data_IF_721989554905
#
_entry.id   IF_721989554905
#
_cell.length_a   1.000
_cell.length_b   1.000
_cell.length_c   1.000
_cell.angle_alpha   90.00
_cell.angle_beta   90.00
_cell.angle_gamma   90.00
#
_symmetry.space_group_name_H-M   'P 1'
#
loop_
_entity.id
_entity.type
_entity.pdbx_description
1 polymer ?
#
# COMPACT_ATOMS: atom_id res chain seq x y z
N UNK A 1 -1.19 -2.38 -22.74
CA UNK A 1 0.00 -1.56 -21.53
C UNK A 1 -0.78 -1.96 -19.99
N UNK A 2 -0.76 -2.36 -19.40
CA UNK A 2 -1.17 -2.82 -18.01
C UNK A 2 -0.33 -1.81 -16.90
N UNK A 3 -1.11 -0.85 -16.56
CA UNK A 3 -0.76 0.19 -15.50
C UNK A 3 -0.36 -0.97 -13.91
N UNK A 4 0.66 -0.23 -12.93
CA UNK A 4 0.74 -0.26 -11.69
C UNK A 4 0.93 -0.05 -10.69
N UNK A 5 0.16 0.25 -9.63
CA UNK A 5 0.55 1.22 -8.75
C UNK A 5 1.31 0.92 -7.60
N UNK A 6 2.54 1.67 -7.36
CA UNK A 6 3.88 1.24 -6.45
C UNK A 6 4.25 2.50 -5.86
N UNK A 7 5.07 2.71 -4.67
CA UNK A 7 5.00 0.94 -3.84
C UNK A 7 4.47 1.33 -2.95
N UNK A 8 2.84 -0.02 -2.58
CA UNK A 8 2.09 -0.21 -1.91
C UNK A 8 3.11 -0.93 -0.61
N UNK A 9 2.49 -0.68 0.87
CA UNK A 9 1.90 0.99 1.04
C UNK A 9 2.09 2.63 1.26
N UNK A 10 3.31 2.39 0.65
CA UNK A 10 3.48 3.89 0.26
C UNK A 10 5.30 4.50 1.04
N UNK A 11 6.31 4.68 0.33
CA UNK A 11 7.78 4.25 0.30
C UNK A 11 8.21 5.50 0.18
N UNK A 12 7.51 6.69 0.35
CA UNK A 12 7.81 8.23 0.82
C UNK A 12 8.64 8.80 1.95
N UNK A 13 8.26 8.12 3.08
CA UNK A 13 9.36 8.19 4.52
C UNK A 13 10.05 7.34 4.40
N UNK A 14 10.61 6.22 3.80
CA UNK A 14 12.02 5.47 3.87
C UNK A 14 13.36 6.53 3.94
N UNK A 15 14.03 6.53 4.68
CA UNK A 15 15.51 7.03 4.73
C UNK A 15 16.25 6.12 4.38
N UNK A 16 16.15 5.02 4.02
CA UNK A 16 17.02 4.00 3.51
C UNK A 16 16.56 3.32 2.32
N UNK A 17 17.69 2.59 1.45
CA UNK A 17 17.09 1.87 0.41
C UNK A 17 17.15 0.29 -0.23
N UNK A 18 15.77 0.10 0.12
CA UNK A 18 15.55 -1.61 0.00
C UNK A 18 16.20 -2.38 -0.89
N UNK A 19 17.28 -1.73 -1.76
CA UNK A 19 17.97 -2.68 -2.53
C UNK A 19 18.80 -3.45 -1.34
N UNK A 20 19.41 -2.32 -0.27
CA UNK A 20 20.50 -2.56 0.53
C UNK A 20 20.29 -3.04 2.05
N UNK A 21 19.16 -2.52 2.35
CA UNK A 21 18.30 -2.89 3.74
C UNK A 21 17.01 -2.64 3.85
N UNK A 22 16.38 -3.61 4.72
CA UNK A 22 15.03 -3.40 4.93
C UNK A 22 14.85 -2.15 5.80
N UNK A 23 14.30 -0.86 5.25
CA UNK A 23 13.83 0.28 5.94
C UNK A 23 12.82 -0.09 6.72
N UNK A 24 13.03 0.61 7.84
CA UNK A 24 11.81 0.67 8.64
C UNK A 24 10.85 2.52 8.67
N UNK A 25 9.68 2.00 8.20
CA UNK A 25 8.52 3.09 8.40
C UNK A 25 7.85 3.58 8.98
N UNK A 26 8.58 4.74 9.85
CA UNK A 26 7.91 5.26 11.38
C UNK A 26 6.74 5.82 11.38
N UNK A 27 5.72 5.29 10.05
CA UNK A 27 4.51 6.40 10.26
C UNK A 27 4.07 5.53 10.99
N UNK A 28 2.97 6.31 11.63
CA UNK A 28 1.33 5.59 12.48
C UNK A 28 0.49 5.75 11.81
N UNK A 29 -0.52 4.12 11.78
CA UNK A 29 -1.81 4.35 10.69
C UNK A 29 -2.11 5.58 10.42
N UNK A 30 -2.48 6.51 11.20
CA UNK A 30 -3.44 7.50 11.11
C UNK A 30 -2.85 8.18 10.12
N UNK A 31 -1.10 8.59 9.99
CA UNK A 31 -0.51 9.61 9.23
C UNK A 31 -0.67 8.97 8.00
N UNK A 32 -0.31 7.59 7.18
CA UNK A 32 -0.02 6.71 6.24
C UNK A 32 -1.83 6.81 6.13
N UNK A 33 -3.12 6.61 6.77
CA UNK A 33 -4.24 6.65 6.03
C UNK A 33 -4.68 8.12 5.33
N UNK A 34 -3.98 9.40 6.18
CA UNK A 34 -4.22 10.86 5.42
C UNK A 34 -3.03 10.87 4.47
N UNK A 35 -2.28 10.04 4.41
CA UNK A 35 -1.18 10.63 3.42
C UNK A 35 -1.23 9.48 2.37
N UNK A 36 -0.61 8.73 2.57
CA UNK A 36 0.04 7.48 1.42
C UNK A 36 -0.99 6.82 0.58
N UNK A 37 -2.06 6.36 1.68
CA UNK A 37 -3.11 5.22 1.42
C UNK A 37 -4.51 5.96 1.12
N UNK A 38 -4.61 7.11 1.25
CA UNK A 38 -5.39 8.21 0.57
C UNK A 38 -5.21 8.35 -0.72
N UNK A 39 -4.29 7.96 -1.29
CA UNK A 39 -3.45 8.33 -2.79
C UNK A 39 -4.06 6.70 -3.12
N UNK A 40 -3.34 6.08 -2.88
CA UNK A 40 -3.77 4.33 -3.22
C UNK A 40 -5.30 4.03 -3.06
N UNK A 41 -5.96 4.66 -2.25
CA UNK A 41 -7.38 4.57 -2.36
C UNK A 41 -8.49 4.81 -3.71
N UNK A 42 -7.82 5.72 -3.92
CA UNK A 42 -8.05 6.76 -5.42
C UNK A 42 -8.15 5.67 -6.52
N UNK A 43 -6.73 4.23 -6.51
CA UNK A 43 -6.76 3.65 -7.56
C UNK A 43 -7.17 2.23 -6.91
N UNK A 44 -7.91 1.96 -5.97
CA UNK A 44 -8.29 0.53 -6.33
C UNK A 44 -9.49 0.12 -6.46
N UNK A 45 -10.28 0.67 -7.52
CA UNK A 45 -11.39 0.78 -8.02
C UNK A 45 -12.96 0.45 -7.35
N UNK A 46 -12.51 0.56 -6.33
CA UNK A 46 -13.85 1.02 -4.59
C UNK A 46 -14.45 2.48 -4.76
N UNK A 47 -14.60 2.95 -5.30
CA UNK A 47 -15.35 4.08 -5.16
C UNK A 47 -16.62 4.12 -5.85
N UNK A 48 -17.50 4.31 -4.41
CA UNK A 48 -18.98 3.99 -4.39
C UNK A 48 -19.54 5.06 -4.36
N UNK A 49 -18.93 6.69 -4.82
CA UNK A 49 -19.45 7.83 -5.64
C UNK A 49 -19.84 7.81 -7.14
N UNK A 50 -21.12 8.38 -6.94
CA UNK A 50 -21.60 8.11 -9.07
C UNK A 50 -20.82 9.06 -9.36
N UNK A 51 -20.61 8.74 -10.97
CA UNK A 51 -20.09 9.43 -11.82
C UNK A 51 -18.55 9.51 -12.06
N UNK A 52 -17.93 9.35 -10.62
CA UNK A 52 -16.73 9.07 -11.17
C UNK A 52 -16.02 8.52 -11.84
N UNK A 53 -14.61 8.33 -13.08
CA UNK A 53 -13.87 7.12 -13.70
C UNK A 53 -13.60 6.54 -12.49
N UNK A 54 -13.33 4.71 -11.93
CA UNK A 54 -12.61 4.42 -11.74
C UNK A 54 -11.43 4.68 -12.17
N UNK A 55 -10.67 5.40 -11.56
CA UNK A 55 -9.37 5.14 -11.69
C UNK A 55 -8.16 3.99 -11.44
N UNK A 56 -8.75 2.76 -11.57
CA UNK A 56 -8.22 1.68 -10.95
C UNK A 56 -6.82 0.98 -11.93
N UNK A 57 -5.99 0.70 -11.53
CA UNK A 57 -4.43 0.64 -12.13
C UNK A 57 -4.87 -1.26 -11.97
N UNK A 58 -4.41 -1.79 -12.95
CA UNK A 58 -4.66 -3.27 -13.53
C UNK A 58 -4.03 -4.28 -12.19
N UNK A 59 -2.51 -3.48 -11.67
CA UNK A 59 -1.97 -4.05 -10.44
C UNK A 59 -1.31 -2.98 -9.83
N UNK A 60 -1.04 -3.61 -8.15
CA UNK A 60 -0.28 -2.95 -6.84
C UNK A 60 0.77 -3.62 -6.67
N UNK A 61 2.00 -3.57 -6.75
CA UNK A 61 3.45 -3.56 -6.32
C UNK A 61 3.68 -3.39 -4.96
N UNK A 62 3.34 -4.36 -4.20
CA UNK A 62 4.33 -4.23 -2.76
C UNK A 62 5.33 -3.61 -2.61
N UNK A 63 6.37 -2.87 -1.76
CA UNK A 63 7.29 -2.40 -1.03
C UNK A 63 7.71 -3.39 -0.07
N UNK A 64 9.10 -3.45 -0.37
CA UNK A 64 10.27 -4.28 0.85
C UNK A 64 10.11 -3.01 2.19
N UNK A 65 9.31 -2.24 2.67
CA UNK A 65 9.52 -1.71 4.25
C UNK A 65 9.07 -2.43 5.21
N UNK A 66 9.38 -2.18 6.35
CA UNK A 66 8.44 -2.66 7.54
C UNK A 66 7.88 -1.58 8.31
N UNK A 67 6.88 -1.58 8.56
CA UNK A 67 5.92 -0.52 9.08
C UNK A 67 5.49 -1.24 10.80
N UNK A 68 6.05 -0.64 11.59
CA UNK A 68 5.90 -0.78 12.92
C UNK A 68 4.15 -0.94 13.44
N UNK A 69 3.19 -0.05 12.89
CA UNK A 69 2.28 0.09 12.77
C UNK A 69 0.91 -0.94 12.07
N UNK A 70 1.36 -1.92 11.36
CA UNK A 70 0.73 -2.98 10.75
C UNK A 70 1.69 -4.30 11.50
N UNK A 71 2.80 -4.70 11.23
CA UNK A 71 3.30 -5.78 11.88
C UNK A 71 4.34 -5.62 13.56
N UNK A 72 3.98 -6.20 13.98
CA UNK A 72 5.30 -5.91 15.38
C UNK A 72 6.37 -6.64 15.20
N UNK A 73 6.46 -7.78 14.49
CA UNK A 73 7.97 -8.05 14.15
C UNK A 73 8.23 -7.90 12.76
N UNK A 74 9.81 -7.46 12.81
CA UNK A 74 10.52 -7.00 11.10
C UNK A 74 9.98 -7.68 9.94
N UNK A 75 8.60 -7.88 9.60
CA UNK A 75 8.45 -8.28 8.01
C UNK A 75 7.79 -7.49 7.58
N UNK A 76 8.75 -6.93 6.09
CA UNK A 76 8.16 -6.41 5.19
C UNK A 76 6.93 -6.54 4.35
N UNK A 77 6.49 -5.54 4.26
CA UNK A 77 5.23 -5.06 3.78
C UNK A 77 4.94 -6.33 2.54
N UNK A 78 5.88 -6.84 2.35
CA UNK A 78 5.60 -8.33 0.74
C UNK A 78 4.98 -9.63 1.40
N UNK A 79 5.62 -9.72 2.29
CA UNK A 79 5.28 -10.56 3.38
C UNK A 79 4.52 -10.94 4.17
N UNK A 80 3.84 -9.59 4.71
CA UNK A 80 2.91 -8.98 5.76
C UNK A 80 0.93 -9.66 5.06
N UNK A 81 0.60 -10.57 6.04
CA UNK A 81 -0.90 -10.75 5.80
C UNK A 81 -1.57 -9.52 5.68
N UNK A 82 -1.24 -8.65 6.53
CA UNK A 82 -1.71 -7.92 7.44
C UNK A 82 -1.80 -6.41 6.36
N UNK A 83 -0.79 -6.36 5.74
CA UNK A 83 -0.78 -5.05 4.24
C UNK A 83 -1.32 -5.93 3.16
N UNK A 84 -0.95 -6.80 2.66
CA UNK A 84 -1.54 -7.49 1.76
C UNK A 84 -2.65 -7.80 1.52
N UNK A 85 -3.09 -8.65 2.42
CA UNK A 85 -4.75 -9.00 2.51
C UNK A 85 -5.73 -8.24 2.96
N UNK A 86 -4.84 -8.25 4.25
CA UNK A 86 -6.03 -7.39 4.85
C UNK A 86 -6.44 -5.94 4.96
N UNK A 87 -5.48 -5.09 4.65
CA UNK A 87 -5.21 -3.75 4.20
C UNK A 87 -5.81 -3.46 2.42
N UNK A 88 -4.89 -3.89 1.66
CA UNK A 88 -5.21 -3.53 0.07
C UNK A 88 -6.50 -4.44 -0.49
N UNK A 89 -6.60 -6.20 -0.05
CA UNK A 89 -7.55 -6.90 -0.31
C UNK A 89 -9.06 -6.81 0.07
N UNK A 90 -8.98 -6.41 1.57
CA UNK A 90 -10.14 -6.85 2.41
C UNK A 90 -10.69 -5.18 2.67
N UNK A 91 -9.80 -4.48 3.30
CA UNK A 91 -9.97 -2.83 3.87
C UNK A 91 -10.28 -1.96 2.37
N UNK A 92 -9.50 -2.02 1.96
CA UNK A 92 -9.53 -1.18 0.57
C UNK A 92 -10.27 -1.96 -0.58
N UNK A 93 -10.30 -3.32 -0.74
CA UNK A 93 -11.17 -3.46 -2.17
C UNK A 93 -10.27 -4.10 -3.22
N UNK A 94 -9.26 -4.00 -2.78
CA UNK A 94 -8.45 -3.80 -4.18
C UNK A 94 -8.41 -5.45 -5.16
N UNK A 95 -9.09 -5.78 -6.07
CA UNK A 95 -9.18 -6.57 -6.88
C UNK A 95 -8.57 -7.20 -7.95
N UNK A 96 -7.34 -6.16 -8.37
CA UNK A 96 -6.14 -6.40 -9.62
C UNK A 96 -5.15 -7.74 -9.15
N UNK A 97 -4.12 -7.60 -9.95
CA UNK A 97 -3.09 -8.26 -9.79
C UNK A 97 -2.17 -7.55 -8.43
N UNK A 98 -1.82 -8.22 -7.78
CA UNK A 98 -0.78 -8.05 -6.42
C UNK A 98 0.98 -8.66 -6.56
#
# INVERSE_FOLDING_TARGET
IASCGKHFPGYSAATRDAHHELPTINRTRAELDREELAVFREFTGRDDSPGRPTNCVDSMMTCHGWYPCFEPKKTPATLSRRVVTQLLCEEMGFEGLI
#
